data_IF_733515469074
#
_entry.id   IF_733515469074
#
_cell.length_a   1.000
_cell.length_b   1.000
_cell.length_c   1.000
_cell.angle_alpha   90.00
_cell.angle_beta   90.00
_cell.angle_gamma   90.00
#
_symmetry.space_group_name_H-M   'P 1'
#
loop_
_entity.id
_entity.type
_entity.pdbx_description
1 polymer ?
#
# COMPACT_ATOMS: atom_id res chain seq x y z
N UNK A 1 -9.56 7.17 -22.91
CA UNK A 1 -9.00 7.60 -22.04
C UNK A 1 -8.85 6.70 -20.90
N UNK A 2 -8.26 6.29 -19.77
CA UNK A 2 -8.59 5.35 -18.62
C UNK A 2 -9.08 6.58 -17.59
N UNK A 3 -9.85 6.29 -16.28
CA UNK A 3 -10.06 6.89 -15.17
C UNK A 3 -8.42 7.60 -14.69
N UNK A 4 -8.42 8.74 -14.18
CA UNK A 4 -7.28 8.83 -13.50
C UNK A 4 -7.07 8.88 -12.23
N UNK A 5 -6.65 7.82 -11.90
CA UNK A 5 -6.16 7.23 -10.07
C UNK A 5 -5.36 8.43 -9.73
N UNK A 6 -6.13 8.92 -8.49
CA UNK A 6 -5.43 9.18 -7.64
C UNK A 6 -4.46 8.36 -6.65
N UNK A 7 -3.35 8.74 -6.45
CA UNK A 7 -2.92 7.40 -5.07
C UNK A 7 -1.99 8.15 -4.46
N UNK A 8 -2.31 7.46 -2.78
CA UNK A 8 -1.47 8.10 -1.74
C UNK A 8 -0.36 6.81 -1.56
N UNK A 9 0.59 6.70 -1.59
CA UNK A 9 1.55 6.44 -0.87
C UNK A 9 1.70 6.70 0.86
N UNK A 10 1.99 5.82 1.50
CA UNK A 10 2.27 5.91 3.06
C UNK A 10 3.18 5.02 3.79
N UNK A 11 4.10 6.14 4.10
CA UNK A 11 5.60 5.62 4.90
C UNK A 11 5.35 5.72 6.68
N UNK A 12 4.77 4.76 6.95
CA UNK A 12 4.43 5.04 8.59
C UNK A 12 5.63 5.30 9.56
N UNK A 13 5.80 5.56 10.33
CA UNK A 13 6.83 5.71 11.42
C UNK A 13 6.90 4.36 12.47
N UNK A 14 7.78 3.58 12.77
CA UNK A 14 8.17 2.28 13.25
C UNK A 14 8.27 2.51 14.91
N UNK A 15 9.15 3.98 14.77
CA UNK A 15 9.81 4.24 15.97
C UNK A 15 9.27 6.28 16.16
N UNK A 16 8.39 6.81 16.46
CA UNK A 16 8.57 8.04 16.18
C UNK A 16 9.89 8.82 16.88
N UNK A 17 9.57 8.69 17.95
CA UNK A 17 10.84 9.28 19.07
C UNK A 17 12.41 8.81 18.97
N UNK A 18 12.57 7.91 17.32
CA UNK A 18 13.60 7.36 17.05
C UNK A 18 15.14 8.97 16.48
N UNK A 19 15.83 9.05 17.13
CA UNK A 19 17.12 9.85 16.53
C UNK A 19 17.22 9.71 15.06
N UNK A 20 16.63 8.36 14.51
CA UNK A 20 17.87 7.92 13.07
C UNK A 20 16.63 7.09 12.76
N UNK A 21 16.35 8.10 11.23
CA UNK A 21 15.12 8.11 10.42
C UNK A 21 15.79 6.48 9.62
N UNK A 22 15.35 5.70 9.53
CA UNK A 22 15.26 4.37 7.72
C UNK A 22 14.61 4.53 6.50
N UNK A 23 15.53 4.92 5.60
CA UNK A 23 14.68 4.65 4.37
C UNK A 23 13.59 3.71 4.32
N UNK A 24 12.91 3.48 3.51
CA UNK A 24 11.95 2.71 3.37
C UNK A 24 11.68 1.71 2.19
N UNK A 25 13.31 1.17 2.08
CA UNK A 25 13.74 0.41 0.90
C UNK A 25 12.71 -0.32 -0.21
N UNK A 26 12.08 -1.31 0.72
CA UNK A 26 10.72 -1.77 -0.13
C UNK A 26 9.81 -0.93 -0.26
N UNK A 27 9.54 0.36 0.33
CA UNK A 27 8.40 1.28 -0.28
C UNK A 27 9.11 1.95 -1.69
N UNK A 28 9.94 2.69 -1.04
CA UNK A 28 10.89 2.97 -2.86
C UNK A 28 11.02 2.32 -3.90
N UNK A 29 11.40 1.06 -3.91
CA UNK A 29 11.41 0.14 -4.93
C UNK A 29 10.05 0.06 -5.73
N UNK A 30 8.63 -0.27 -4.95
CA UNK A 30 7.47 -0.26 -5.30
C UNK A 30 7.04 1.03 -5.92
N UNK A 31 6.82 2.06 -5.05
CA UNK A 31 6.99 3.49 -6.19
C UNK A 31 8.18 3.91 -6.94
N UNK A 32 8.91 3.31 -6.86
CA UNK A 32 9.55 3.96 -8.73
C UNK A 32 9.24 2.77 -9.40
N UNK A 33 8.93 1.56 -9.47
CA UNK A 33 8.39 0.10 -10.28
C UNK A 33 6.61 1.13 -11.11
N UNK A 34 5.73 1.65 -10.05
CA UNK A 34 4.80 2.42 -10.15
C UNK A 34 4.70 3.59 -10.92
N UNK A 35 5.89 4.46 -10.65
CA UNK A 35 6.24 5.67 -11.55
C UNK A 35 6.66 5.40 -12.59
N UNK A 36 7.23 4.08 -12.61
CA UNK A 36 8.08 3.90 -14.23
C UNK A 36 6.96 3.55 -15.19
N UNK A 37 6.13 2.48 -14.62
CA UNK A 37 4.49 2.21 -14.95
C UNK A 37 3.12 3.12 -15.58
N UNK A 38 4.36 4.54 -15.56
CA UNK A 38 3.22 6.16 -16.00
C UNK A 38 2.05 6.43 -14.72
N UNK A 39 2.08 5.74 -13.49
CA UNK A 39 1.15 6.48 -12.81
C UNK A 39 1.90 7.51 -11.99
N UNK A 40 1.06 8.20 -11.55
CA UNK A 40 1.31 9.95 -10.61
C UNK A 40 0.65 9.57 -9.09
N UNK A 41 1.69 9.86 -8.33
CA UNK A 41 1.39 9.52 -7.05
C UNK A 41 1.71 10.60 -5.78
N UNK A 42 0.99 10.60 -5.23
CA UNK A 42 1.75 11.66 -3.92
C UNK A 42 2.29 10.63 -2.31
N UNK A 43 3.67 11.21 -1.89
CA UNK A 43 3.89 10.58 -0.69
C UNK A 43 3.03 11.37 0.90
N UNK A 44 2.82 10.31 2.03
CA UNK A 44 2.75 11.01 3.24
C UNK A 44 3.91 10.50 3.86
N UNK A 45 5.28 10.92 4.03
CA UNK A 45 6.18 10.50 4.99
C UNK A 45 6.11 10.53 6.16
N UNK A 46 5.43 9.97 6.70
CA UNK A 46 5.07 10.31 8.18
C UNK A 46 6.86 9.96 9.32
N UNK A 47 7.61 9.09 8.88
CA UNK A 47 9.01 9.03 9.45
C UNK A 47 9.68 9.89 9.59
N UNK A 48 9.86 10.43 8.22
CA UNK A 48 10.89 11.57 7.81
C UNK A 48 10.53 13.05 8.70
N UNK A 49 9.16 13.23 8.53
CA UNK A 49 8.45 14.15 8.81
C UNK A 49 7.72 14.34 10.54
N UNK A 50 8.08 13.40 11.08
CA UNK A 50 8.12 13.14 12.40
C UNK A 50 6.39 13.08 12.76
N UNK A 51 5.79 13.58 11.54
CA UNK A 51 3.96 13.31 11.90
C UNK A 51 3.18 12.33 13.19
N UNK A 52 2.81 12.95 13.64
CA UNK A 52 1.96 12.56 14.70
C UNK A 52 0.03 11.82 14.84
N UNK A 53 -0.58 11.15 15.18
CA UNK A 53 -1.73 10.81 14.64
C UNK A 53 -2.53 11.41 14.50
N UNK A 54 -2.74 12.82 14.89
CA UNK A 54 -3.61 13.73 14.36
C UNK A 54 -3.07 14.42 13.07
N UNK A 55 -1.93 14.74 13.65
CA UNK A 55 -1.68 14.89 12.17
C UNK A 55 -1.87 14.41 10.46
N UNK A 56 -1.58 12.94 10.76
CA UNK A 56 -2.43 11.83 10.15
C UNK A 56 -3.37 12.37 9.15
N UNK A 57 -4.30 12.24 10.74
CA UNK A 57 -6.05 12.18 10.90
C UNK A 57 -6.38 13.51 10.06
N UNK A 58 -6.09 14.33 10.47
CA UNK A 58 -6.38 15.41 9.08
C UNK A 58 -5.92 15.92 8.24
N UNK A 59 -5.07 15.02 7.84
CA UNK A 59 -4.40 15.09 6.25
C UNK A 59 -5.48 13.85 5.56
N UNK A 60 -5.77 13.25 5.80
CA UNK A 60 -6.52 12.03 5.63
C UNK A 60 -7.87 12.59 5.32
N UNK A 61 -8.66 13.93 6.36
CA UNK A 61 -9.85 14.27 6.03
C UNK A 61 -9.63 15.31 5.47
N UNK A 62 -8.79 16.22 4.84
CA UNK A 62 -8.67 17.40 4.05
C UNK A 62 -8.29 16.72 2.24
N UNK A 63 -7.74 15.77 2.28
CA UNK A 63 -7.12 15.41 1.11
C UNK A 63 -7.67 14.05 0.64
N UNK A 64 -8.36 14.19 -0.86
CA UNK A 64 -9.01 12.77 -1.15
C UNK A 64 -8.35 12.14 -2.37
N UNK A 65 -8.44 10.88 -1.82
CA UNK A 65 -7.48 9.74 -2.87
C UNK A 65 -8.15 8.41 -3.08
N UNK A 66 -8.34 7.79 -4.32
CA UNK A 66 -8.60 6.60 -5.08
C UNK A 66 -8.32 5.18 -4.14
N UNK A 67 -7.03 5.31 -4.32
CA UNK A 67 -5.94 4.60 -3.92
C UNK A 67 -4.97 4.86 -2.54
N UNK A 68 -4.92 3.87 -1.74
CA UNK A 68 -4.31 4.41 -0.19
C UNK A 68 -2.95 2.75 -0.66
N UNK A 69 -1.93 2.98 -0.54
CA UNK A 69 -0.61 2.32 -0.46
C UNK A 69 0.29 2.22 0.68
N UNK A 70 0.25 1.27 1.87
CA UNK A 70 1.25 1.49 2.72
C UNK A 70 1.52 0.04 3.04
N UNK A 71 2.91 -0.32 3.64
CA UNK A 71 3.14 -1.28 4.25
C UNK A 71 3.98 -1.15 5.52
N UNK A 72 4.36 -1.99 6.46
CA UNK A 72 4.78 -2.05 7.40
C UNK A 72 5.03 -3.42 7.63
N UNK A 73 6.17 -3.66 9.23
CA UNK A 73 5.80 -4.85 9.71
C UNK A 73 5.15 -4.90 10.90
N UNK A 74 5.18 -6.64 11.03
CA UNK A 74 4.04 -7.09 11.85
C UNK A 74 3.97 -6.67 13.10
N UNK A 75 4.91 -6.07 13.94
CA UNK A 75 4.66 -5.08 15.23
C UNK A 75 3.68 -3.93 15.28
N UNK A 76 3.75 -3.42 13.68
CA UNK A 76 3.43 -1.86 13.65
C UNK A 76 1.59 -2.87 13.26
N UNK A 77 1.35 -3.77 13.68
CA UNK A 77 0.02 -4.12 13.25
C UNK A 77 -1.65 -2.99 13.87
N UNK A 78 -1.08 -2.94 14.87
CA UNK A 78 -2.20 -1.88 15.61
C UNK A 78 -2.19 -0.94 14.74
N UNK A 79 -1.05 -0.01 14.58
CA UNK A 79 -1.58 1.37 14.28
C UNK A 79 -1.76 1.41 12.47
N UNK A 80 -1.56 -0.10 11.74
CA UNK A 80 -2.06 -0.33 10.25
C UNK A 80 -3.64 -0.51 10.44
N UNK A 81 -3.90 -1.17 11.34
CA UNK A 81 -5.43 -1.18 11.95
C UNK A 81 -6.11 0.23 12.24
N UNK A 82 -5.68 0.91 12.52
CA UNK A 82 -6.36 2.33 12.82
C UNK A 82 -6.25 2.86 11.67
N UNK A 83 -4.87 3.18 10.81
CA UNK A 83 -4.87 4.01 9.72
C UNK A 83 -5.71 3.41 8.54
N UNK A 84 -5.95 2.22 8.39
CA UNK A 84 -6.80 1.60 7.39
C UNK A 84 -8.36 1.86 8.01
N UNK A 85 -8.69 1.91 9.06
CA UNK A 85 -9.86 2.51 9.18
C UNK A 85 -10.32 3.86 9.39
N UNK A 86 -9.13 4.58 9.45
CA UNK A 86 -9.44 6.11 9.31
C UNK A 86 -9.62 6.67 7.75
N UNK A 87 -8.61 5.92 6.92
CA UNK A 87 -9.18 5.93 5.92
C UNK A 87 -10.40 5.26 5.17
N UNK A 88 -10.72 4.35 5.94
CA UNK A 88 -12.20 4.09 5.26
C UNK A 88 -13.40 5.07 5.72
N UNK A 89 -13.38 5.44 7.15
CA UNK A 89 -14.09 6.11 7.84
C UNK A 89 -14.17 7.80 6.84
N UNK A 90 -13.28 8.06 6.34
CA UNK A 90 -13.39 9.24 5.84
C UNK A 90 -13.48 9.40 4.42
N UNK A 91 -12.91 8.05 3.55
CA UNK A 91 -12.78 7.83 2.14
C UNK A 91 -13.43 6.17 1.98
N UNK A 92 -15.02 5.90 1.95
CA UNK A 92 -15.23 4.82 2.28
C UNK A 92 -14.85 4.27 0.63
N UNK A 93 -15.36 4.68 -0.39
CA UNK A 93 -15.24 4.02 -1.86
C UNK A 93 -13.13 4.10 -2.28
N UNK A 94 -12.09 4.34 -1.42
CA UNK A 94 -11.13 4.85 -1.54
C UNK A 94 -10.44 2.74 -1.41
N UNK A 95 -9.49 2.35 -2.66
CA UNK A 95 -8.85 1.10 -2.62
C UNK A 95 -8.13 1.05 -1.25
N UNK A 96 -7.39 0.22 -0.69
CA UNK A 96 -6.79 0.16 0.49
C UNK A 96 -5.54 -0.83 0.02
N UNK A 97 -4.43 -0.72 -0.05
CA UNK A 97 -3.59 -1.76 -0.92
C UNK A 97 -1.93 -2.29 0.80
N UNK A 98 -2.41 -2.85 1.45
CA UNK A 98 -1.62 -3.23 2.28
C UNK A 98 -0.15 -4.35 1.89
N UNK A 99 1.02 -4.16 2.09
CA UNK A 99 2.04 -4.64 1.66
C UNK A 99 2.77 -5.10 3.01
N UNK A 100 4.45 -5.90 2.50
CA UNK A 100 5.24 -6.25 3.56
C UNK A 100 4.69 -7.19 4.80
N UNK A 101 5.26 -7.26 6.01
CA UNK A 101 5.26 -9.04 6.99
C UNK A 101 4.05 -8.14 7.47
N UNK A 102 3.03 -6.70 7.79
CA UNK A 102 2.03 -6.81 8.23
C UNK A 102 0.81 -7.42 7.63
N UNK A 103 0.47 -7.96 6.34
CA UNK A 103 -0.41 -7.83 5.60
C UNK A 103 0.15 -9.48 5.27
N UNK A 104 1.52 -9.40 4.71
CA UNK A 104 1.97 -10.68 3.89
C UNK A 104 2.41 -11.93 4.63
N UNK A 105 2.61 -11.72 5.99
CA UNK A 105 2.64 -12.35 6.52
C UNK A 105 1.39 -13.30 7.50
N UNK A 106 0.99 -12.74 7.30
CA UNK A 106 -0.85 -12.85 8.06
C UNK A 106 -2.37 -12.53 7.57
N UNK A 107 -2.02 -12.63 6.20
CA UNK A 107 -2.85 -11.86 5.07
C UNK A 107 -4.35 -12.24 5.80
N UNK A 108 -5.46 -13.31 5.70
CA UNK A 108 -6.48 -13.93 6.06
C UNK A 108 -6.75 -12.80 7.71
N UNK A 109 -5.75 -12.75 8.81
CA UNK A 109 -6.24 -12.02 9.67
C UNK A 109 -5.78 -10.77 9.77
N UNK A 110 -5.12 -10.33 9.13
CA UNK A 110 -5.34 -8.51 8.74
C UNK A 110 -6.31 -8.08 7.81
N UNK A 111 -6.77 -8.80 6.76
CA UNK A 111 -8.00 -8.48 6.13
C UNK A 111 -9.13 -8.47 6.66
N UNK A 112 -9.35 -9.56 7.71
CA UNK A 112 -10.78 -9.41 8.27
C UNK A 112 -10.75 -8.55 9.92
N UNK A 113 -9.47 -8.14 10.28
CA UNK A 113 -9.51 -7.50 11.59
C UNK A 113 -9.22 -5.94 10.96
N UNK A 114 -9.02 -5.48 9.87
CA UNK A 114 -8.42 -4.33 9.26
C UNK A 114 -9.66 -3.83 8.17
N UNK A 115 -9.30 -2.54 7.53
CA UNK A 115 -10.29 -2.04 6.73
C UNK A 115 -9.58 -1.56 4.79
N UNK A 116 -8.39 -2.65 5.14
CA UNK A 116 -7.91 -2.69 3.72
C UNK A 116 -8.63 -3.85 3.04
N UNK A 117 -8.71 -3.71 1.70
CA UNK A 117 -9.39 -4.42 -0.07
C UNK A 117 -8.00 -5.24 -0.15
N UNK A 118 -6.49 -4.72 -0.30
CA UNK A 118 -5.91 -6.27 -0.43
C UNK A 118 -4.60 -6.29 0.22
N UNK A 119 -4.40 -7.36 0.36
CA UNK A 119 -2.88 -7.49 0.72
C UNK A 119 -2.13 -8.24 -0.36
N UNK A 120 -0.75 -7.63 -0.47
CA UNK A 120 0.33 -7.28 -1.19
C UNK A 120 0.97 -8.77 -0.87
N UNK A 121 1.60 -10.15 -1.26
CA UNK A 121 2.22 -11.23 -0.81
C UNK A 121 3.33 -11.27 -1.47
N UNK A 122 4.58 -11.03 -0.77
CA UNK A 122 5.59 -11.26 -1.46
C UNK A 122 6.14 -9.91 -2.24
N UNK A 123 6.97 -9.99 -3.28
CA UNK A 123 7.16 -9.25 -4.38
C UNK A 123 6.33 -8.02 -4.42
N UNK A 124 5.95 -6.50 -4.30
CA UNK A 124 4.71 -5.71 -4.42
C UNK A 124 4.89 -5.47 -6.33
N UNK A 125 6.41 -4.92 -6.66
CA UNK A 125 6.48 -3.89 -7.53
C UNK A 125 5.20 -4.50 -8.68
N UNK A 126 5.30 -6.06 -9.48
CA UNK A 126 4.22 -5.83 -10.43
C UNK A 126 2.90 -6.28 -10.23
N UNK A 127 2.48 -6.80 -8.93
CA UNK A 127 1.10 -6.85 -8.60
C UNK A 127 0.77 -6.18 -8.05
N UNK A 128 1.04 -4.87 -7.38
CA UNK A 128 1.28 -3.42 -7.05
C UNK A 128 0.11 -3.01 -9.17
N UNK A 129 1.39 -2.78 -9.47
CA UNK A 129 0.52 -2.09 -11.05
C UNK A 129 -0.25 -2.81 -11.44
N UNK A 130 -0.76 -4.40 -11.64
CA UNK A 130 -2.04 -4.57 -11.94
C UNK A 130 -3.00 -4.80 -11.29
N UNK A 131 -2.48 -4.27 -9.81
CA UNK A 131 -3.83 -3.87 -8.96
C UNK A 131 -4.44 -2.40 -9.54
N UNK A 132 -3.62 -1.49 -9.49
CA UNK A 132 -3.96 -0.16 -9.88
C UNK A 132 -4.52 -0.10 -11.01
N UNK A 133 -3.78 -0.77 -12.34
CA UNK A 133 -4.25 -1.14 -13.47
C UNK A 133 -6.48 -1.69 -13.65
N UNK A 134 -6.24 -2.79 -12.63
CA UNK A 134 -7.51 -3.46 -12.54
C UNK A 134 -8.57 -1.96 -11.98
N UNK A 135 -8.23 -1.22 -11.05
CA UNK A 135 -8.93 -0.26 -10.74
C UNK A 135 -9.24 0.54 -11.17
N UNK A 136 -8.67 1.44 -12.36
CA UNK A 136 -8.08 1.95 -13.07
C UNK A 136 -9.23 1.74 -14.55
N UNK A 137 -8.96 0.60 -14.94
CA UNK A 137 -9.78 -0.24 -15.92
C UNK A 137 -11.24 -0.67 -15.58
N UNK A 138 -11.11 -0.67 -14.20
CA UNK A 138 -12.80 -1.40 -13.62
C UNK A 138 -12.85 -2.65 -14.32
N UNK A 139 -11.39 -3.71 -13.95
CA UNK A 139 -11.82 -4.80 -14.49
C UNK A 139 -11.23 -5.93 -13.30
N UNK A 140 -11.89 -6.72 -13.38
CA UNK A 140 -11.63 -8.03 -12.65
C UNK A 140 -9.56 -7.79 -11.88
N UNK A 141 -9.76 -8.26 -10.72
CA UNK A 141 -8.37 -8.50 -10.20
C UNK A 141 -8.09 -10.21 -9.63
N UNK A 142 -8.88 -11.08 -9.63
CA UNK A 142 -9.16 -12.37 -8.84
C UNK A 142 -7.92 -13.08 -9.65
N UNK A 143 -7.52 -12.60 -10.86
CA UNK A 143 -6.65 -13.72 -11.52
C UNK A 143 -5.14 -13.10 -10.82
N UNK A 144 -4.84 -11.75 -10.56
CA UNK A 144 -3.76 -11.27 -10.71
C UNK A 144 -2.91 -12.17 -9.35
N UNK A 145 -1.37 -12.21 -9.40
CA UNK A 145 -0.48 -13.42 -8.53
C UNK A 145 -0.04 -12.46 -7.60
N UNK A 146 0.03 -13.21 -6.25
CA UNK A 146 0.60 -12.77 -5.44
C UNK A 146 -0.10 -11.54 -4.51
N UNK A 147 -2.06 -11.69 -4.67
CA UNK A 147 -2.13 -10.87 -3.57
C UNK A 147 -3.43 -11.90 -2.68
N UNK A 148 -3.61 -11.49 -1.80
CA UNK A 148 -4.77 -11.71 -1.28
C UNK A 148 -5.98 -10.79 -0.77
N UNK A 149 -7.35 -11.47 -0.65
CA UNK A 149 -8.59 -10.41 -0.49
C UNK A 149 -9.95 -11.23 0.19
N UNK A 150 -10.94 -10.11 0.46
CA UNK A 150 -11.98 -11.05 0.82
C UNK A 150 -12.88 -10.68 -0.37
N UNK A 151 -13.47 -11.49 -0.69
CA UNK A 151 -14.98 -11.38 -2.03
C UNK A 151 -15.77 -11.28 -1.51
N UNK A 152 -16.82 -10.94 -2.09
CA UNK A 152 -18.15 -10.93 -2.05
C UNK A 152 -19.70 -11.53 -1.08
N UNK A 153 -18.76 -12.62 -0.74
CA UNK A 153 -19.10 -13.86 -0.38
C UNK A 153 -18.65 -13.99 1.24
N UNK A 154 -17.73 -12.79 1.56
CA UNK A 154 -16.72 -13.27 2.89
C UNK A 154 -16.00 -14.22 2.64
N UNK A 155 -15.86 -14.90 1.54
CA UNK A 155 -14.15 -15.85 1.77
C UNK A 155 -13.36 -15.03 1.82
N UNK A 156 -12.14 -15.84 1.78
CA UNK A 156 -11.08 -15.38 1.87
C UNK A 156 -10.05 -16.20 0.59
N UNK A 157 -9.86 -15.12 0.01
CA UNK A 157 -8.94 -16.08 -1.31
C UNK A 157 -7.82 -15.12 -1.26
N UNK A 158 -6.25 -15.78 -1.59
CA UNK A 158 -4.91 -16.05 -2.05
C UNK A 158 -5.01 -16.62 -3.15
N UNK A 159 -4.63 -15.71 -3.56
CA UNK A 159 -3.90 -15.92 -5.01
C UNK A 159 -2.56 -17.02 -5.35
N UNK A 160 -2.29 -17.36 -6.45
CA UNK A 160 -1.31 -18.16 -6.51
C UNK A 160 0.16 -17.11 -6.12
N UNK A 161 1.20 -17.68 -5.70
CA UNK A 161 2.40 -16.88 -5.36
C UNK A 161 2.97 -16.40 -6.49
N UNK A 162 3.31 -14.92 -7.03
CA UNK A 162 4.26 -14.68 -8.15
C UNK A 162 5.65 -15.12 -7.89
N UNK A 163 5.82 -16.12 -8.96
CA UNK A 163 7.61 -16.09 -9.23
C UNK A 163 8.42 -15.15 -9.13
N UNK A 164 9.38 -14.64 -8.18
CA UNK A 164 10.84 -13.63 -8.23
C UNK A 164 10.80 -13.35 -9.40
N UNK A 165 10.63 -12.15 -9.41
CA UNK A 165 11.59 -11.42 -10.83
C UNK A 165 12.88 -11.57 -10.31
N UNK A 166 13.82 -11.44 -11.98
CA UNK A 166 15.38 -10.97 -12.06
C UNK A 166 15.30 -9.81 -11.21
N UNK A 167 15.87 -9.30 -10.45
CA UNK A 167 16.48 -7.61 -9.87
C UNK A 167 16.97 -6.89 -11.20
N UNK A 168 17.76 -7.68 -11.86
CA UNK A 168 17.91 -7.02 -13.13
C UNK A 168 16.90 -6.27 -14.08
N UNK A 169 15.61 -6.61 -13.93
CA UNK A 169 14.59 -6.31 -14.86
C UNK A 169 13.64 -5.12 -13.80
N UNK A 170 14.12 -4.47 -12.41
CA UNK A 170 13.58 -3.89 -11.72
C UNK A 170 14.26 -2.38 -12.26
N UNK A 171 14.08 -1.14 -11.95
CA UNK A 171 14.19 -0.12 -12.42
C UNK A 171 15.19 -0.03 -11.04
N UNK A 172 16.55 1.01 -11.18
CA UNK A 172 17.46 1.43 -9.85
C UNK A 172 16.20 2.69 -8.92
N UNK A 173 16.08 2.15 -7.74
CA UNK A 173 15.34 2.81 -7.02
C UNK A 173 15.54 4.16 -7.20
N UNK A 174 14.77 5.38 -7.12
CA UNK A 174 14.49 6.42 -7.26
C UNK A 174 14.28 7.34 -6.42
N UNK A 175 15.05 7.71 -5.50
CA UNK A 175 15.07 8.21 -3.54
C UNK A 175 14.77 9.97 -4.24
N UNK A 176 14.56 10.54 -5.07
CA UNK A 176 14.30 11.78 -4.70
C UNK A 176 12.45 11.65 -4.48
N UNK A 177 11.89 10.82 -4.68
CA UNK A 177 10.47 10.92 -3.77
C UNK A 177 10.47 11.45 -2.40
N UNK A 178 11.76 10.76 -1.57
CA UNK A 178 11.69 10.99 -0.03
C UNK A 178 12.78 12.54 0.10
N UNK A 179 12.90 13.24 -0.97
CA UNK A 179 13.80 14.69 -1.04
C UNK A 179 12.57 15.92 0.03
#
# INVERSE_FOLDING_TARGET
MGKKVKILFVNPSLRQDAPTKVLPVGLAAVMTFVGESGYKFDLLDIDINGYDDDYVEKYLKENRYDVFLAGSIVTHYKWMKWLTKKIRDYQPEAKIIIGNSVGGSIPEVFLRNSCADFVVVGEAEFTTVEILNSIRDNTSYEDIEGMAFIDKEDKFIKTPHRKACKIDTLPMINWEYFD
#
